data_IF_379422078283
#
_entry.id   IF_379422078283
#
_cell.length_a   1.000
_cell.length_b   1.000
_cell.length_c   1.000
_cell.angle_alpha   90.00
_cell.angle_beta   90.00
_cell.angle_gamma   90.00
#
_symmetry.space_group_name_H-M   'P 1'
#
loop_
_entity.id
_entity.type
_entity.pdbx_description
1 polymer ?
#
# COMPACT_ATOMS: atom_id res chain seq x y z
N UNK A 1 -2.72 -3.82 11.72
CA UNK A 1 -2.43 -4.89 12.30
C UNK A 1 -1.99 -6.14 10.86
N UNK A 2 -2.26 -6.41 10.35
CA UNK A 2 -1.72 -7.86 9.30
C UNK A 2 -0.47 -7.34 8.76
N UNK A 3 -0.29 -5.67 8.17
CA UNK A 3 0.96 -5.54 7.81
C UNK A 3 2.37 -5.68 8.75
N UNK A 4 2.42 -4.83 9.72
CA UNK A 4 3.06 -4.90 10.86
C UNK A 4 3.29 -6.53 11.70
N UNK A 5 2.57 -7.71 11.48
CA UNK A 5 2.91 -8.98 11.69
C UNK A 5 3.95 -9.24 10.33
N UNK A 6 3.48 -9.12 9.33
CA UNK A 6 4.44 -9.73 8.44
C UNK A 6 5.30 -9.07 8.36
N UNK A 7 5.78 -7.48 8.37
CA UNK A 7 7.30 -6.72 8.44
C UNK A 7 8.26 -7.70 9.52
N UNK A 8 7.46 -8.28 10.77
CA UNK A 8 8.28 -8.79 11.91
C UNK A 8 8.84 -10.13 11.39
N UNK A 9 8.81 -10.47 10.18
CA UNK A 9 9.62 -11.67 9.21
C UNK A 9 10.63 -11.38 9.18
N UNK A 10 10.88 -10.19 8.67
CA UNK A 10 12.11 -9.54 8.24
C UNK A 10 12.96 -8.51 9.37
N UNK A 11 14.21 -8.62 9.12
CA UNK A 11 15.39 -8.05 9.57
C UNK A 11 15.07 -6.80 9.78
N UNK A 12 14.65 -6.07 8.45
CA UNK A 12 14.20 -4.52 8.34
C UNK A 12 12.84 -4.79 7.59
N UNK A 13 11.77 -4.34 8.78
CA UNK A 13 10.28 -4.44 8.06
C UNK A 13 9.80 -3.29 7.65
N UNK A 14 9.56 -2.96 6.11
CA UNK A 14 8.93 -1.60 5.75
C UNK A 14 8.12 -1.78 5.52
N UNK A 15 6.98 -1.15 5.82
CA UNK A 15 5.70 -1.18 5.74
C UNK A 15 4.65 0.49 5.75
N UNK A 16 3.99 0.40 4.50
CA UNK A 16 3.17 1.72 4.29
C UNK A 16 1.78 1.25 3.55
N UNK A 17 1.00 1.78 4.10
CA UNK A 17 -0.28 2.10 3.31
C UNK A 17 -0.49 3.68 2.18
N UNK A 18 -1.00 3.31 1.49
CA UNK A 18 -1.27 4.11 0.44
C UNK A 18 -2.02 5.18 0.77
N UNK A 19 -2.40 5.09 2.17
CA UNK A 19 -3.48 6.55 2.76
C UNK A 19 -2.36 7.12 3.50
N UNK A 20 -0.76 6.54 3.58
CA UNK A 20 -0.48 7.32 4.62
C UNK A 20 -0.01 6.83 5.72
N UNK A 21 -0.54 5.75 6.25
CA UNK A 21 -0.28 4.73 7.57
C UNK A 21 0.74 3.72 7.23
N UNK A 22 1.83 3.97 8.31
CA UNK A 22 2.57 3.15 8.37
C UNK A 22 4.12 3.56 9.25
N UNK A 23 5.24 2.80 9.03
CA UNK A 23 6.58 2.58 10.25
C UNK A 23 7.21 1.72 9.33
N UNK A 24 8.60 1.74 9.83
CA UNK A 24 9.52 0.59 9.64
C UNK A 24 9.69 0.00 10.92
N UNK A 25 10.05 -1.08 10.85
CA UNK A 25 10.54 -1.92 12.74
C UNK A 25 11.78 -3.09 12.16
N UNK A 26 12.82 -2.95 13.29
CA UNK A 26 13.80 -3.57 13.20
C UNK A 26 13.97 -4.58 14.11
N UNK A 27 14.25 -5.97 13.94
CA UNK A 27 14.93 -6.96 14.46
C UNK A 27 15.33 -7.01 15.77
N UNK A 28 15.70 -7.68 16.71
CA UNK A 28 16.58 -7.46 18.03
C UNK A 28 17.73 -8.15 17.49
N UNK A 29 17.77 -8.81 16.61
CA UNK A 29 19.07 -9.57 16.32
C UNK A 29 20.27 -8.75 15.24
N UNK A 30 19.22 -7.71 14.38
CA UNK A 30 19.21 -6.66 13.51
C UNK A 30 20.00 -5.27 13.99
N UNK A 31 19.23 -5.04 15.11
CA UNK A 31 19.82 -4.23 16.01
C UNK A 31 20.58 -4.21 16.83
N UNK A 32 20.85 -5.37 17.45
CA UNK A 32 22.13 -5.75 18.13
C UNK A 32 23.78 -6.19 17.10
N UNK A 33 23.18 -6.47 16.09
CA UNK A 33 24.34 -6.69 15.28
C UNK A 33 24.91 -4.96 14.61
N UNK A 34 24.09 -3.92 14.85
CA UNK A 34 24.33 -2.50 14.26
C UNK A 34 25.29 -2.58 15.31
N UNK A 35 24.61 -2.35 16.74
CA UNK A 35 25.48 -2.03 17.98
C UNK A 35 26.58 -2.61 17.89
N UNK A 36 27.09 -3.33 17.95
CA UNK A 36 28.52 -4.37 17.86
C UNK A 36 29.51 -4.04 17.04
N UNK A 37 28.34 -3.28 15.81
CA UNK A 37 29.54 -3.54 14.52
C UNK A 37 29.91 -2.10 14.99
N UNK A 38 29.01 -0.99 14.89
CA UNK A 38 29.51 0.32 15.07
C UNK A 38 30.96 0.30 16.48
N UNK A 39 30.57 -0.52 17.44
CA UNK A 39 31.74 -0.09 18.59
C UNK A 39 32.81 -1.04 17.64
N UNK A 40 32.84 -1.72 16.60
CA UNK A 40 33.97 -2.64 16.26
C UNK A 40 35.04 -1.81 15.82
N UNK A 41 36.22 -1.48 16.33
CA UNK A 41 37.65 -0.95 16.34
C UNK A 41 38.20 -1.70 14.83
N UNK A 42 37.77 -2.72 14.62
CA UNK A 42 38.47 -3.38 13.17
C UNK A 42 38.08 -3.31 11.52
N UNK A 43 36.73 -2.02 11.61
CA UNK A 43 35.95 -1.80 10.56
C UNK A 43 36.42 -0.51 10.19
N UNK A 44 36.25 0.25 8.72
CA UNK A 44 36.54 1.09 8.79
C UNK A 44 35.86 2.18 8.91
N UNK A 45 35.80 3.75 8.97
CA UNK A 45 35.07 4.87 9.69
C UNK A 45 34.16 5.34 9.12
N UNK A 46 34.08 4.36 7.52
CA UNK A 46 32.88 4.79 6.67
C UNK A 46 31.56 3.40 7.14
N UNK A 47 32.53 2.53 7.44
CA UNK A 47 31.39 1.26 7.79
C UNK A 47 30.56 1.89 9.53
N UNK A 48 31.50 2.41 10.15
CA UNK A 48 31.22 2.70 11.41
C UNK A 48 30.12 4.25 11.37
N UNK A 49 30.38 4.83 10.89
CA UNK A 49 29.53 6.05 9.93
C UNK A 49 28.31 5.60 9.63
N UNK A 50 28.09 4.46 8.45
CA UNK A 50 27.06 4.11 8.29
C UNK A 50 25.89 3.47 9.16
N UNK A 51 26.61 2.58 10.28
CA UNK A 51 26.15 1.77 11.30
C UNK A 51 25.36 3.09 12.34
N UNK A 52 26.06 3.69 12.29
CA UNK A 52 26.13 4.98 13.47
C UNK A 52 24.44 6.04 12.83
N UNK A 53 24.90 5.95 11.58
CA UNK A 53 23.20 6.75 10.70
C UNK A 53 21.99 5.36 11.10
N UNK A 54 22.25 4.70 10.71
CA UNK A 54 21.46 3.62 10.72
C UNK A 54 20.89 3.11 12.26
N UNK A 55 21.75 3.52 13.41
CA UNK A 55 21.03 3.41 14.67
C UNK A 55 19.97 4.73 14.94
N UNK A 56 20.95 6.09 13.99
CA UNK A 56 20.00 7.42 14.70
C UNK A 56 18.98 6.76 13.77
N UNK A 57 18.45 6.38 12.75
CA UNK A 57 17.46 6.54 11.93
C UNK A 57 16.67 5.35 12.31
N UNK A 58 17.22 4.32 13.28
CA UNK A 58 15.86 3.51 14.06
C UNK A 58 15.55 4.25 15.59
N UNK A 59 16.37 5.08 16.09
CA UNK A 59 16.00 5.61 16.89
C UNK A 59 14.71 6.81 16.83
N UNK A 60 14.88 7.29 15.05
CA UNK A 60 13.50 8.39 15.00
C UNK A 60 12.77 7.74 14.65
N UNK A 61 12.72 6.43 13.94
CA UNK A 61 11.16 5.90 13.60
C UNK A 61 10.65 5.38 14.73
N UNK A 62 9.17 5.63 14.92
CA UNK A 62 8.50 5.08 15.82
C UNK A 62 7.67 3.56 15.59
N UNK A 63 8.80 2.26 16.22
CA UNK A 63 8.57 1.14 15.67
C UNK A 63 7.51 0.40 16.27
N UNK A 64 6.59 1.42 17.64
CA UNK A 64 5.31 1.17 18.25
C UNK A 64 3.65 1.03 17.00
N UNK A 65 3.88 1.97 16.14
CA UNK A 65 2.72 2.72 15.18
C UNK A 65 3.26 3.26 14.50
N UNK A 66 2.30 3.98 13.40
CA UNK A 66 2.53 5.03 12.12
C UNK A 66 2.60 6.10 13.11
N UNK A 67 3.80 7.17 13.02
CA UNK A 67 3.55 8.24 13.40
C UNK A 67 4.15 9.32 12.22
N UNK A 68 3.42 10.06 12.49
CA UNK A 68 3.64 11.46 10.79
C UNK A 68 4.19 12.55 11.08
N UNK A 69 5.08 12.62 12.23
CA UNK A 69 5.70 13.23 12.81
C UNK A 69 7.48 12.56 12.46
N UNK A 70 7.13 11.51 13.23
CA UNK A 70 8.35 10.48 12.99
C UNK A 70 8.74 10.07 11.44
N UNK A 71 7.84 9.84 10.86
CA UNK A 71 7.76 9.69 9.23
C UNK A 71 8.56 11.10 8.41
N UNK A 72 7.45 11.82 8.48
CA UNK A 72 7.99 13.50 7.63
C UNK A 72 9.43 13.62 8.05
N UNK A 73 9.57 13.63 9.46
CA UNK A 73 11.41 13.57 9.78
C UNK A 73 12.70 12.61 9.20
N UNK A 74 11.67 11.28 9.07
CA UNK A 74 12.57 10.44 7.82
C UNK A 74 12.71 10.90 7.26
N UNK A 75 11.37 11.28 6.38
CA UNK A 75 11.52 11.70 4.69
C UNK A 75 12.73 12.83 4.63
N UNK A 76 12.91 13.91 5.10
CA UNK A 76 13.39 14.86 5.65
C UNK A 76 14.72 14.62 5.05
N UNK A 77 15.23 14.04 6.46
CA UNK A 77 16.87 13.03 6.26
C UNK A 77 17.02 12.19 5.13
N UNK A 78 16.11 11.40 4.80
CA UNK A 78 16.35 10.40 3.49
C UNK A 78 16.91 11.22 2.18
N UNK A 79 15.99 12.82 2.26
CA UNK A 79 16.31 13.29 0.93
C UNK A 79 17.46 13.97 0.76
N UNK A 80 17.43 14.65 2.15
CA UNK A 80 18.68 15.66 2.76
C UNK A 80 20.33 14.60 2.44
N UNK A 81 20.38 13.03 2.76
CA UNK A 81 21.10 12.50 2.31
C UNK A 81 21.45 11.54 1.23
N UNK A 82 20.26 11.73 0.53
CA UNK A 82 20.58 11.86 -1.33
C UNK A 82 20.67 12.73 -2.32
N UNK A 83 20.66 14.45 -1.49
CA UNK A 83 20.33 15.54 -1.70
C UNK A 83 19.55 15.58 -3.08
N UNK A 84 18.39 14.73 -2.90
CA UNK A 84 17.27 14.98 -3.61
C UNK A 84 16.73 15.76 -3.25
N UNK A 85 15.63 16.74 -3.93
CA UNK A 85 14.21 17.28 -4.20
C UNK A 85 13.22 16.51 -4.26
N UNK A 86 12.11 17.20 -4.06
CA UNK A 86 10.64 16.20 -4.22
C UNK A 86 10.36 15.52 -6.04
N UNK A 87 10.90 16.15 -6.76
CA UNK A 87 10.93 16.23 -8.37
C UNK A 87 11.81 14.92 -8.73
N UNK A 88 12.61 14.93 -7.89
CA UNK A 88 13.66 13.63 -7.87
C UNK A 88 13.05 12.84 -7.75
N UNK A 89 12.66 12.78 -6.19
CA UNK A 89 12.02 11.47 -5.41
C UNK A 89 10.72 11.36 -6.42
N UNK A 90 10.23 11.72 -6.72
CA UNK A 90 9.05 11.62 -7.50
C UNK A 90 9.18 10.87 -8.47
N UNK A 91 10.34 11.16 -9.25
CA UNK A 91 10.81 10.32 -10.50
C UNK A 91 11.53 8.27 -10.31
N UNK A 92 11.41 8.28 -8.92
CA UNK A 92 12.49 7.14 -8.33
C UNK A 92 11.19 5.90 -9.59
N UNK A 93 9.97 5.88 -9.87
CA UNK A 93 8.98 5.11 -10.88
C UNK A 93 7.49 6.22 -11.02
N UNK A 94 7.25 5.29 -12.16
CA UNK A 94 6.42 6.51 -12.38
C UNK A 94 4.82 5.59 -11.89
N UNK A 95 3.55 6.07 -11.40
CA UNK A 95 2.56 5.13 -11.08
C UNK A 95 2.01 5.13 -12.63
N UNK A 96 0.95 3.66 -12.31
CA UNK A 96 0.07 3.48 -13.27
C UNK A 96 -0.97 4.57 -12.87
N UNK A 97 -1.56 5.11 -13.87
CA UNK A 97 -2.99 6.11 -13.39
C UNK A 97 -3.83 4.67 -12.93
N UNK A 98 -4.53 5.34 -12.18
CA UNK A 98 -5.69 4.56 -11.10
C UNK A 98 -6.85 5.65 -10.58
N UNK A 99 -7.62 4.65 -10.22
CA UNK A 99 -8.99 5.23 -9.51
C UNK A 99 -9.51 4.90 -8.91
N UNK A 100 -9.74 5.24 -7.64
CA UNK A 100 -11.03 4.74 -6.55
C UNK A 100 -12.67 4.93 -6.31
N UNK A 101 -13.46 4.18 -6.89
CA UNK A 101 -14.69 4.59 -6.56
C UNK A 101 -15.12 3.57 -5.45
N UNK A 102 -16.48 4.15 -4.54
CA UNK A 102 -17.04 3.61 -3.88
C UNK A 102 -18.04 3.57 -4.36
N UNK A 103 -19.09 2.10 -4.05
CA UNK A 103 -20.06 1.50 -4.32
C UNK A 103 -21.03 1.23 -2.79
N UNK A 104 -22.34 2.27 -2.53
CA UNK A 104 -23.17 1.99 -1.74
C UNK A 104 -23.90 0.82 -1.72
N UNK A 105 -23.90 -0.16 -1.03
CA UNK A 105 -24.05 -1.74 -1.18
C UNK A 105 -25.30 -1.59 -0.29
N UNK A 106 -26.38 -2.35 -0.41
CA UNK A 106 -27.18 -2.45 1.17
C UNK A 106 -27.04 -3.87 1.80
N UNK A 107 -26.04 -4.54 1.74
CA UNK A 107 -25.26 -5.03 2.90
C UNK A 107 -23.34 -5.51 2.52
N UNK A 108 -22.64 -4.66 3.17
CA UNK A 108 -21.55 -5.28 2.54
C UNK A 108 -20.87 -6.56 2.72
N UNK A 109 -21.42 -6.79 3.72
CA UNK A 109 -20.86 -8.65 3.96
C UNK A 109 -21.15 -9.52 3.30
N UNK A 110 -21.73 -9.24 1.84
CA UNK A 110 -22.01 -10.25 0.65
C UNK A 110 -20.82 -10.00 0.28
N UNK A 111 -19.87 -9.20 0.27
CA UNK A 111 -18.71 -9.40 -0.45
C UNK A 111 -18.09 -10.29 0.62
N UNK A 112 -17.12 -10.68 0.65
CA UNK A 112 -15.99 -11.99 1.31
C UNK A 112 -14.76 -11.75 0.13
N UNK A 113 -13.55 -11.91 0.79
CA UNK A 113 -12.53 -11.58 -0.07
C UNK A 113 -11.36 -12.60 0.46
N UNK A 114 -10.61 -12.78 -0.46
CA UNK A 114 -9.06 -13.99 -0.03
C UNK A 114 -7.80 -13.10 -1.08
N UNK A 115 -7.15 -13.86 -0.36
CA UNK A 115 -5.49 -13.33 -0.92
C UNK A 115 -5.51 -12.19 -0.46
N UNK A 116 -5.17 -11.56 0.60
CA UNK A 116 -4.91 -10.28 1.17
C UNK A 116 -6.11 -9.32 0.24
N UNK A 117 -6.99 -9.59 0.06
CA UNK A 117 -8.32 -9.23 -0.20
C UNK A 117 -8.21 -9.07 -1.28
N UNK A 118 -7.54 -9.52 -2.63
CA UNK A 118 -7.07 -9.17 -3.91
C UNK A 118 -7.98 -9.58 -4.96
N UNK A 119 -8.79 -10.89 -4.16
CA UNK A 119 -9.58 -11.52 -4.60
C UNK A 119 -11.12 -11.43 -4.29
N UNK A 120 -12.26 -11.58 -4.62
CA UNK A 120 -13.63 -11.89 -4.28
C UNK A 120 -13.98 -13.43 -4.39
N UNK A 121 -13.92 -13.55 -2.95
CA UNK A 121 -14.69 -15.25 -2.69
C UNK A 121 -16.49 -15.44 -3.09
N UNK A 122 -16.83 -14.49 -2.47
CA UNK A 122 -18.48 -13.95 -2.25
C UNK A 122 -18.33 -12.99 -3.43
N UNK A 123 -20.27 -12.26 -3.86
CA UNK A 123 -20.58 -13.79 -4.50
C UNK A 123 -19.97 -14.59 -5.38
N UNK A 124 -20.61 -15.41 -6.06
CA UNK A 124 -19.89 -16.68 -6.47
C UNK A 124 -20.00 -16.16 -8.09
N UNK A 125 -18.99 -16.63 -9.09
CA UNK A 125 -19.11 -15.59 -10.21
C UNK A 125 -18.17 -13.94 -10.25
N UNK A 126 -18.37 -13.47 -9.31
CA UNK A 126 -17.99 -11.46 -9.32
C UNK A 126 -16.31 -11.47 -9.82
N UNK A 127 -15.62 -12.35 -8.98
CA UNK A 127 -14.10 -11.91 -9.17
C UNK A 127 -14.14 -12.93 -10.95
N UNK A 128 -14.39 -13.83 -11.42
CA UNK A 128 -14.34 -14.19 -13.17
C UNK A 128 -14.69 -12.98 -13.68
N UNK A 129 -15.91 -12.50 -13.27
CA UNK A 129 -16.21 -11.36 -14.35
C UNK A 129 -15.36 -10.25 -14.03
N UNK A 130 -14.72 -9.39 -13.03
CA UNK A 130 -13.64 -8.59 -12.71
C UNK A 130 -12.75 -9.71 -13.73
N UNK A 131 -12.31 -10.59 -13.75
CA UNK A 131 -10.79 -10.60 -14.02
C UNK A 131 -11.10 -10.71 -15.64
N UNK A 132 -12.41 -10.73 -16.32
CA UNK A 132 -12.53 -10.81 -17.94
C UNK A 132 -12.65 -9.30 -18.40
N UNK A 133 -13.17 -8.75 -17.39
CA UNK A 133 -13.11 -7.13 -17.30
C UNK A 133 -11.49 -6.74 -17.39
N UNK A 134 -10.77 -6.95 -16.27
CA UNK A 134 -9.54 -6.48 -16.22
C UNK A 134 -8.52 -7.17 -17.72
N UNK A 135 -8.73 -8.58 -18.29
CA UNK A 135 -8.18 -8.73 -19.29
C UNK A 135 -8.20 -8.00 -20.11
N UNK A 136 -9.10 -6.89 -20.41
CA UNK A 136 -9.43 -6.04 -21.53
C UNK A 136 -8.58 -5.13 -21.79
N UNK A 137 -7.79 -4.16 -20.71
CA UNK A 137 -6.84 -3.40 -20.27
C UNK A 137 -5.33 -3.71 -20.42
N UNK A 138 -4.48 -2.94 -20.87
CA UNK A 138 -2.85 -3.26 -20.78
C UNK A 138 -2.71 -2.86 -19.25
N UNK A 139 -1.70 -3.68 -18.48
CA UNK A 139 -1.59 -3.38 -17.35
C UNK A 139 -3.13 -3.18 -16.69
N UNK A 140 -3.51 -3.59 -16.90
CA UNK A 140 -5.16 -3.85 -16.12
C UNK A 140 -4.84 -4.80 -14.39
N UNK A 141 -5.68 -3.94 -13.77
CA UNK A 141 -5.21 -4.73 -12.32
C UNK A 141 -6.91 -3.97 -11.88
N UNK A 142 -7.77 -4.71 -11.18
CA UNK A 142 -8.92 -4.41 -10.31
C UNK A 142 -8.62 -5.29 -9.19
N UNK A 143 -9.63 -5.32 -7.70
CA UNK A 143 -10.18 -5.42 -7.14
C UNK A 143 -11.18 -4.40 -6.19
N UNK A 144 -12.23 -5.76 -5.20
CA UNK A 144 -12.81 -4.91 -4.67
C UNK A 144 -12.74 -5.70 -3.37
N UNK A 145 -13.01 -4.52 -2.52
CA UNK A 145 -13.08 -4.55 -0.70
C UNK A 145 -14.24 -3.93 0.14
N UNK A 146 -14.71 -5.04 0.91
CA UNK A 146 -15.49 -3.79 1.61
C UNK A 146 -15.35 -2.76 2.44
N UNK A 147 -15.77 -1.79 3.07
CA UNK A 147 -15.39 -0.58 3.86
C UNK A 147 -15.43 -1.45 5.49
N UNK A 148 -14.60 -1.14 6.02
CA UNK A 148 -14.78 -1.73 7.81
C UNK A 148 -15.55 -0.81 8.48
N UNK A 149 -15.80 0.31 7.69
CA UNK A 149 -16.51 1.35 8.72
C UNK A 149 -18.16 1.65 8.22
N UNK A 150 -18.52 1.49 7.08
CA UNK A 150 -19.39 1.81 6.24
C UNK A 150 -19.67 1.20 5.25
N UNK A 151 -20.97 0.78 4.87
CA UNK A 151 -21.89 -0.01 4.06
C UNK A 151 -21.82 0.35 2.22
N UNK A 152 -20.29 0.40 2.45
CA UNK A 152 -19.56 0.51 0.87
C UNK A 152 -18.92 -0.45 0.30
N UNK A 153 -18.53 -0.69 -0.91
CA UNK A 153 -17.85 -1.63 -1.40
C UNK A 153 -17.02 -0.59 -1.82
N UNK A 154 -15.30 -0.59 -1.82
CA UNK A 154 -14.36 -0.20 -2.61
C UNK A 154 -13.81 -0.71 -3.75
N UNK A 155 -14.02 -0.13 -5.10
CA UNK A 155 -13.83 -0.71 -6.26
C UNK A 155 -12.20 0.38 -6.71
N UNK A 156 -11.07 -0.44 -6.76
CA UNK A 156 -9.65 -0.02 -6.94
C UNK A 156 -9.33 -0.21 -9.07
N UNK A 157 -9.11 0.26 -9.41
CA UNK A 157 -8.66 0.03 -10.65
C UNK A 157 -7.25 0.63 -11.04
N UNK A 158 -6.07 0.07 -11.63
CA UNK A 158 -5.20 1.11 -12.56
C UNK A 158 -5.15 0.24 -13.54
N UNK A 159 -4.40 1.12 -14.67
CA UNK A 159 -4.13 0.61 -16.26
C UNK A 159 -2.81 1.94 -16.79
N UNK A 160 -2.69 1.24 -18.08
CA UNK A 160 -1.64 1.97 -18.46
C UNK A 160 -1.98 3.55 -19.12
N UNK A 161 -3.62 3.93 -19.32
CA UNK A 161 -3.78 5.38 -19.50
C UNK A 161 -5.27 5.20 -18.13
N UNK A 162 -4.65 6.42 -17.74
CA UNK A 162 -6.26 7.34 -16.86
C UNK A 162 -7.43 6.65 -17.73
N UNK A 163 -7.77 6.94 -19.07
CA UNK A 163 -9.34 6.62 -19.54
C UNK A 163 -9.27 4.99 -19.26
N UNK A 164 -8.54 4.17 -19.35
CA UNK A 164 -8.37 2.80 -19.04
C UNK A 164 -8.97 2.47 -17.87
N UNK A 165 -7.86 3.08 -16.86
CA UNK A 165 -8.21 3.16 -15.33
C UNK A 165 -9.97 3.64 -14.78
N UNK A 166 -10.39 4.36 -15.19
CA UNK A 166 -11.43 5.23 -15.01
C UNK A 166 -12.17 4.18 -15.46
N UNK A 167 -11.85 3.61 -16.78
CA UNK A 167 -13.32 2.59 -17.55
C UNK A 167 -13.39 1.29 -16.58
N UNK A 168 -12.58 0.62 -16.46
CA UNK A 168 -11.99 -0.32 -15.91
C UNK A 168 -12.78 -0.02 -14.07
N UNK A 169 -12.75 0.64 -13.25
CA UNK A 169 -13.04 0.94 -12.63
C UNK A 169 -14.89 1.30 -12.61
N UNK A 170 -15.27 2.03 -13.62
CA UNK A 170 -16.71 1.96 -13.68
C UNK A 170 -17.30 0.66 -14.13
N UNK A 171 -16.66 -0.25 -15.12
CA UNK A 171 -17.03 -1.19 -15.51
C UNK A 171 -17.20 -2.67 -14.24
N UNK A 172 -16.03 -2.26 -13.34
CA UNK A 172 -16.09 -3.09 -12.04
C UNK A 172 -17.29 -2.62 -10.93
N UNK A 173 -17.32 -1.36 -10.71
CA UNK A 173 -18.36 -0.55 -10.00
C UNK A 173 -19.60 -0.98 -10.83
N UNK A 174 -19.99 -1.52 -11.49
CA UNK A 174 -21.09 -1.87 -11.90
C UNK A 174 -21.20 -3.34 -12.06
N UNK A 175 -20.73 -4.17 -11.86
CA UNK A 175 -20.18 -5.51 -11.68
C UNK A 175 -20.72 -5.59 -10.44
N UNK A 176 -19.96 -5.01 -9.04
CA UNK A 176 -20.27 -4.83 -7.97
C UNK A 176 -22.03 -4.11 -7.66
N UNK A 177 -22.11 -3.30 -8.07
CA UNK A 177 -23.50 -2.99 -8.10
C UNK A 177 -24.52 -4.13 -8.44
N UNK A 178 -24.49 -4.57 -9.58
CA UNK A 178 -25.43 -5.37 -9.77
C UNK A 178 -25.37 -7.08 -8.86
N UNK A 179 -24.40 -7.23 -8.26
CA UNK A 179 -23.76 -8.52 -8.17
C UNK A 179 -23.93 -8.96 -6.85
N UNK A 180 -23.36 -7.65 -5.71
CA UNK A 180 -23.40 -7.24 -4.49
C UNK A 180 -24.09 -6.17 -3.67
N UNK A 181 -26.01 -6.47 -4.55
CA UNK A 181 -26.89 -5.41 -4.01
C UNK A 181 -26.75 -3.85 -4.11
N UNK A 182 -26.00 -3.47 -4.95
CA UNK A 182 -25.69 -1.88 -4.78
C UNK A 182 -27.04 -0.92 -4.66
N UNK A 183 -27.20 0.08 -4.07
CA UNK A 183 -28.43 1.04 -3.46
C UNK A 183 -27.51 2.17 -4.17
N UNK A 184 -28.67 3.11 -4.43
CA UNK A 184 -28.80 4.68 -4.78
C UNK A 184 -28.30 4.59 -6.29
N UNK A 185 -27.28 5.81 -6.40
CA UNK A 185 -26.89 5.57 -8.10
C UNK A 185 -25.98 4.87 -8.66
N UNK A 186 -26.59 4.55 -9.82
CA UNK A 186 -25.94 2.87 -10.73
C UNK A 186 -24.78 3.96 -11.11
N UNK A 187 -23.37 3.62 -10.82
CA UNK A 187 -22.06 3.84 -11.38
C UNK A 187 -22.34 4.52 -12.57
N UNK A 188 -21.80 5.67 -13.03
CA UNK A 188 -21.12 5.97 -14.63
C UNK A 188 -19.82 6.25 -14.73
N UNK A 189 -19.70 6.47 -16.01
CA UNK A 189 -18.49 6.80 -16.30
C UNK A 189 -17.80 8.43 -16.72
N UNK A 190 -17.52 9.19 -16.01
CA UNK A 190 -17.42 10.23 -15.65
C UNK A 190 -16.01 11.17 -16.23
#
# INVERSE_FOLDING_TARGET
KHLHHKAQEFDIGVYFEANGHGTAIVSNSSYNLLQKTSQNTSISDHQSEACDLLLSVIDLINQTVGDAISDMLLVEMILAAQDWDVEQWNKAYTDLPNRQLKVKVKDRSVIQTTDAERKASSPVGLQSAIDESVAKYTHGRSFVRPSGTEDIVRVYAEADTQSAADKLANEVAVLVYKMAGGIGEKPKLH
#
